data_IF_114170288403
#
_entry.id   IF_114170288403
#
_cell.length_a   1.000
_cell.length_b   1.000
_cell.length_c   1.000
_cell.angle_alpha   90.00
_cell.angle_beta   90.00
_cell.angle_gamma   90.00
#
_symmetry.space_group_name_H-M   'P 1'
#
loop_
_entity.id
_entity.type
_entity.pdbx_description
1 polymer ?
#
# COMPACT_ATOMS: atom_id res chain seq x y z
N UNK A 1 -24.38 -13.81 -10.43
CA UNK A 1 -22.84 -14.61 -10.16
C UNK A 1 -22.15 -13.67 -10.65
N UNK A 2 -20.89 -12.79 -10.64
CA UNK A 2 -20.49 -12.56 -11.82
C UNK A 2 -18.50 -12.95 -11.19
N UNK A 3 -18.47 -13.92 -11.59
CA UNK A 3 -16.71 -14.09 -12.29
C UNK A 3 -16.15 -13.64 -13.44
N UNK A 4 -14.78 -12.98 -12.25
CA UNK A 4 -13.85 -11.81 -13.71
C UNK A 4 -13.64 -10.25 -13.70
N UNK A 5 -13.21 -9.95 -12.10
CA UNK A 5 -11.46 -9.35 -13.18
C UNK A 5 -10.49 -9.70 -11.70
N UNK A 6 -9.59 -10.97 -12.58
CA UNK A 6 -8.34 -11.31 -12.10
C UNK A 6 -7.27 -10.62 -12.85
N UNK A 7 -7.36 -9.82 -12.73
CA UNK A 7 -6.07 -8.74 -13.35
C UNK A 7 -4.90 -9.01 -11.94
N UNK A 8 -3.59 -8.80 -12.25
CA UNK A 8 -2.58 -9.37 -11.46
C UNK A 8 -2.09 -7.46 -10.81
N UNK A 9 -3.29 -7.38 -9.60
CA UNK A 9 -3.05 -6.39 -9.17
C UNK A 9 -2.71 -7.04 -7.82
N UNK A 10 -1.55 -7.03 -7.19
CA UNK A 10 -1.06 -7.54 -6.23
C UNK A 10 -1.61 -6.11 -5.07
N UNK A 11 -2.09 -6.72 -4.17
CA UNK A 11 -2.86 -6.25 -2.66
C UNK A 11 -1.76 -5.49 -1.68
N UNK A 12 -2.10 -4.66 -1.02
CA UNK A 12 -1.11 -4.16 -0.16
C UNK A 12 -0.84 -5.31 0.84
N UNK A 13 -1.42 -5.85 1.20
CA UNK A 13 -1.66 -7.48 2.29
C UNK A 13 -0.63 -8.47 1.50
N UNK A 14 -0.71 -9.01 0.20
CA UNK A 14 0.06 -9.39 -0.50
C UNK A 14 1.37 -9.10 -0.63
N UNK A 15 1.66 -8.37 -1.14
CA UNK A 15 2.82 -7.30 -1.04
C UNK A 15 3.81 -7.43 0.21
N UNK A 16 3.16 -6.84 1.53
CA UNK A 16 3.36 -7.36 3.02
C UNK A 16 3.97 -8.48 3.44
N UNK A 17 2.72 -8.69 2.83
CA UNK A 17 3.40 -10.90 3.57
C UNK A 17 4.76 -10.99 2.68
N UNK A 18 5.09 -10.74 1.28
CA UNK A 18 5.92 -11.01 0.58
C UNK A 18 7.00 -10.55 0.93
N UNK A 19 7.22 -9.11 1.19
CA UNK A 19 8.67 -8.83 1.87
C UNK A 19 8.78 -9.40 3.06
N UNK A 20 7.99 -9.55 4.36
CA UNK A 20 8.05 -10.07 5.42
C UNK A 20 8.92 -11.58 4.75
N UNK A 21 8.47 -12.44 4.12
CA UNK A 21 9.11 -13.25 3.58
C UNK A 21 10.04 -13.45 3.15
N UNK A 22 10.74 -12.17 1.76
CA UNK A 22 12.09 -11.92 1.61
C UNK A 22 12.65 -11.65 2.53
N UNK A 23 12.66 -10.92 3.82
CA UNK A 23 13.17 -10.46 5.42
C UNK A 23 13.57 -11.45 6.02
N UNK A 24 12.44 -12.40 6.07
CA UNK A 24 12.52 -13.71 7.04
C UNK A 24 14.11 -14.61 6.28
N UNK A 25 13.76 -14.30 4.96
CA UNK A 25 14.76 -15.55 3.91
C UNK A 25 16.06 -14.43 4.20
N UNK A 26 16.20 -13.53 4.39
CA UNK A 26 17.90 -12.60 4.49
C UNK A 26 18.14 -12.74 5.60
N UNK A 27 17.27 -12.90 6.77
CA UNK A 27 18.03 -12.98 7.84
C UNK A 27 18.44 -14.82 8.31
N UNK A 28 17.95 -15.46 7.66
CA UNK A 28 18.30 -17.14 8.38
C UNK A 28 19.69 -16.79 7.78
N UNK A 29 20.71 -16.39 6.55
CA UNK A 29 22.00 -16.27 6.35
C UNK A 29 22.33 -17.17 5.53
N UNK A 30 21.26 -18.49 4.94
CA UNK A 30 21.73 -19.61 4.18
C UNK A 30 21.44 -19.11 2.76
N UNK A 31 21.21 -17.77 2.32
CA UNK A 31 21.39 -17.07 0.88
C UNK A 31 22.46 -16.83 0.15
N UNK A 32 22.92 -17.75 -1.24
CA UNK A 32 24.00 -17.12 -1.73
C UNK A 32 23.84 -15.37 -1.87
N UNK A 33 25.22 -15.21 -2.52
CA UNK A 33 25.38 -13.66 -2.36
C UNK A 33 24.47 -13.29 -4.33
N UNK A 34 24.25 -14.26 -4.78
CA UNK A 34 23.97 -13.98 -6.09
C UNK A 34 22.50 -13.45 -5.87
N UNK A 35 21.63 -14.51 -5.11
CA UNK A 35 20.48 -14.39 -4.23
C UNK A 35 19.98 -13.20 -3.88
N UNK A 36 20.91 -12.93 -3.03
CA UNK A 36 21.17 -11.92 -1.49
C UNK A 36 20.72 -10.52 -2.69
N UNK A 37 21.45 -10.38 -3.32
CA UNK A 37 21.22 -9.35 -4.67
C UNK A 37 19.74 -9.14 -5.48
N UNK A 38 19.19 -9.84 -5.74
CA UNK A 38 18.08 -10.20 -6.24
C UNK A 38 16.89 -10.10 -5.16
N UNK A 39 17.11 -11.15 -4.29
CA UNK A 39 15.95 -10.88 -2.90
C UNK A 39 15.90 -9.19 -2.57
N UNK A 40 16.86 -8.63 -1.92
CA UNK A 40 17.44 -7.23 -2.01
C UNK A 40 16.39 -6.23 -2.98
N UNK A 41 16.38 -6.57 -4.34
CA UNK A 41 15.74 -5.63 -5.49
C UNK A 41 14.33 -6.32 -5.47
N UNK A 42 14.10 -6.94 -4.59
CA UNK A 42 12.78 -7.33 -4.92
C UNK A 42 12.13 -6.92 -3.56
N UNK A 43 12.67 -6.83 -2.56
CA UNK A 43 12.39 -6.63 -1.32
C UNK A 43 12.14 -4.86 -1.61
N UNK A 44 12.69 -3.90 -2.10
CA UNK A 44 12.82 -2.44 -2.37
C UNK A 44 11.71 -2.35 -3.40
N UNK A 45 11.64 -3.07 -4.57
CA UNK A 45 10.25 -2.71 -5.02
C UNK A 45 8.90 -2.98 -4.25
N UNK A 46 8.77 -4.22 -3.77
CA UNK A 46 7.79 -4.29 -2.73
C UNK A 46 7.81 -3.36 -1.58
N UNK A 47 8.67 -3.01 -0.58
CA UNK A 47 8.32 -1.62 0.14
C UNK A 47 8.23 -0.12 -0.74
N UNK A 48 8.76 -0.09 -2.23
CA UNK A 48 8.05 1.05 -2.60
C UNK A 48 6.70 1.05 -2.94
N UNK A 49 6.27 -0.37 -3.48
CA UNK A 49 4.66 -0.29 -3.36
C UNK A 49 4.07 -0.22 -1.94
N UNK A 50 4.73 -0.49 -1.10
CA UNK A 50 3.55 -0.48 0.19
C UNK A 50 3.49 0.66 0.38
N UNK A 51 4.46 1.58 0.65
CA UNK A 51 4.89 3.00 0.59
C UNK A 51 3.62 3.75 0.15
N UNK A 52 3.83 3.40 -1.46
CA UNK A 52 3.07 4.41 -2.04
C UNK A 52 1.47 4.38 -1.77
N UNK A 53 0.84 2.71 -1.80
CA UNK A 53 -0.51 2.39 -1.33
C UNK A 53 -0.54 2.73 -0.02
N UNK A 54 0.18 3.12 0.94
CA UNK A 54 -0.35 3.99 2.08
C UNK A 54 -0.61 5.65 1.82
N UNK A 55 0.45 6.13 1.17
CA UNK A 55 0.70 7.69 1.18
C UNK A 55 -1.15 7.80 -0.12
N UNK A 56 -1.71 6.67 -0.98
CA UNK A 56 -2.64 6.92 -1.70
C UNK A 56 -3.65 6.99 -0.55
N UNK A 57 -3.97 6.13 0.40
CA UNK A 57 -5.14 5.96 1.50
C UNK A 57 -4.96 6.79 2.39
N UNK A 58 -3.10 7.58 2.86
CA UNK A 58 -3.92 8.82 3.39
C UNK A 58 -4.23 9.92 2.83
N UNK A 59 -3.82 10.36 1.68
CA UNK A 59 -4.49 11.20 0.88
C UNK A 59 -6.30 11.67 0.65
N UNK A 60 -6.41 9.96 0.72
CA UNK A 60 -8.10 10.07 0.62
C UNK A 60 -8.68 10.06 2.10
N UNK A 61 -8.17 9.86 3.00
CA UNK A 61 -8.51 10.29 3.83
C UNK A 61 -8.67 11.55 4.50
N UNK A 62 -7.49 12.45 3.80
CA UNK A 62 -7.05 13.80 3.92
C UNK A 62 -8.17 14.33 2.99
N UNK A 63 -8.81 14.18 1.80
CA UNK A 63 -9.73 14.33 1.08
C UNK A 63 -11.47 14.35 1.31
N UNK A 64 -11.68 12.98 2.36
CA UNK A 64 -12.88 12.91 3.08
C UNK A 64 -13.06 13.62 4.38
N UNK A 65 -11.85 14.26 4.64
CA UNK A 65 -11.86 15.06 5.81
C UNK A 65 -12.18 16.41 5.86
N UNK A 66 -11.51 16.95 4.65
CA UNK A 66 -11.81 18.58 4.12
C UNK A 66 -12.71 18.62 3.40
N UNK A 67 -13.77 17.45 2.66
CA UNK A 67 -14.88 17.40 2.17
C UNK A 67 -15.92 17.61 2.78
N UNK A 68 -15.53 17.01 4.01
CA UNK A 68 -17.13 16.66 5.51
C UNK A 68 -16.81 18.08 5.89
N UNK A 69 -15.51 18.69 6.09
CA UNK A 69 -15.25 20.16 6.53
C UNK A 69 -16.27 21.00 6.38
N UNK A 70 -16.27 21.44 4.70
CA UNK A 70 -16.66 21.86 4.20
C UNK A 70 -17.68 21.81 3.97
N UNK A 71 -18.67 20.40 3.67
CA UNK A 71 -20.28 19.96 3.96
C UNK A 71 -20.97 20.74 4.90
N UNK A 72 -20.26 20.91 6.07
CA UNK A 72 -20.43 21.52 8.00
C UNK A 72 -20.63 22.84 7.29
N UNK A 73 -19.08 23.68 6.95
CA UNK A 73 -19.65 25.31 7.05
C UNK A 73 -20.79 25.97 5.71
N UNK A 74 -21.41 24.87 4.49
CA UNK A 74 -21.89 25.38 3.58
C UNK A 74 -23.15 25.28 4.32
N UNK A 75 -23.49 24.09 4.91
CA UNK A 75 -24.96 23.95 5.68
C UNK A 75 -24.81 24.76 6.85
N UNK A 76 -24.23 25.27 7.42
CA UNK A 76 -24.05 26.35 8.66
C UNK A 76 -24.11 28.13 7.92
N UNK A 77 -24.13 27.62 6.74
CA UNK A 77 -24.05 29.51 6.27
C UNK A 77 -25.55 29.73 5.71
N UNK A 78 -27.00 28.58 5.47
CA UNK A 78 -27.66 28.15 5.24
C UNK A 78 -28.97 29.21 5.75
N UNK A 79 -28.68 28.96 7.49
CA UNK A 79 -29.72 29.33 8.44
C UNK A 79 -29.44 30.59 9.09
N UNK A 80 -28.55 31.66 8.30
CA UNK A 80 -28.76 32.99 8.81
C UNK A 80 -29.09 33.86 8.37
#
# INVERSE_FOLDING_TARGET
MSENNKENNLSFEEALKQLETIVASMETGDIPLEELVSKFQEGDALLKFCNKQLSRAELKIEKLKVNAEKEFEEFATEDS
#
